data_IF_384639461198
#
_entry.id   IF_384639461198
#
_cell.length_a   1.000
_cell.length_b   1.000
_cell.length_c   1.000
_cell.angle_alpha   90.00
_cell.angle_beta   90.00
_cell.angle_gamma   90.00
#
_symmetry.space_group_name_H-M   'P 1'
#
loop_
_entity.id
_entity.type
_entity.pdbx_description
1 polymer ?
#
# COMPACT_ATOMS: atom_id res chain seq x y z
N UNK A 1 6.09 -8.37 9.98
CA UNK A 1 5.68 -9.33 8.72
C UNK A 1 6.00 -10.60 8.58
N UNK A 2 7.38 -11.61 9.39
CA UNK A 2 6.91 -12.71 9.63
C UNK A 2 5.77 -13.65 9.61
N UNK A 3 5.04 -12.85 11.03
CA UNK A 3 4.08 -13.17 11.11
C UNK A 3 2.74 -12.95 10.35
N UNK A 4 2.90 -11.97 9.97
CA UNK A 4 1.85 -11.76 8.21
C UNK A 4 1.81 -12.86 7.21
N UNK A 5 3.32 -13.11 6.89
CA UNK A 5 3.30 -14.49 5.99
C UNK A 5 3.04 -15.67 6.40
N UNK A 6 3.18 -15.88 7.80
CA UNK A 6 2.75 -17.27 8.07
C UNK A 6 1.27 -17.14 8.71
N UNK A 7 0.56 -16.61 9.03
CA UNK A 7 -1.07 -16.03 8.85
C UNK A 7 -1.58 -16.31 7.28
N UNK A 8 -1.08 -15.93 6.03
CA UNK A 8 -0.92 -16.04 4.95
C UNK A 8 -1.19 -17.35 4.72
N UNK A 9 0.35 -18.02 5.18
CA UNK A 9 0.33 -19.68 4.74
C UNK A 9 -0.58 -20.58 5.58
N UNK A 10 -0.98 -20.10 6.68
CA UNK A 10 -2.07 -21.15 7.59
C UNK A 10 -3.60 -20.61 7.02
N UNK A 11 -3.65 -19.51 6.05
CA UNK A 11 -5.32 -18.95 5.19
C UNK A 11 -4.94 -19.83 4.05
N UNK A 12 -4.10 -19.87 3.18
CA UNK A 12 -3.90 -20.23 1.84
C UNK A 12 -3.32 -21.70 1.09
N UNK A 13 -2.59 -22.06 2.13
CA UNK A 13 -1.49 -23.19 1.96
C UNK A 13 -1.92 -24.39 2.51
N UNK A 14 -1.96 -23.79 3.96
CA UNK A 14 -2.44 -24.92 4.91
C UNK A 14 -3.63 -25.06 5.36
N UNK A 15 -4.54 -24.22 5.72
CA UNK A 15 -5.53 -24.39 6.09
C UNK A 15 -6.92 -25.67 5.60
N UNK A 16 -7.60 -25.56 6.37
CA UNK A 16 -8.55 -26.46 6.35
C UNK A 16 -10.29 -27.24 5.82
N UNK A 17 -10.24 -25.66 5.26
CA UNK A 17 -11.46 -25.29 4.78
C UNK A 17 -11.27 -25.38 3.50
N UNK A 18 -12.02 -26.06 2.81
CA UNK A 18 -11.88 -26.95 1.58
C UNK A 18 -12.01 -25.64 0.12
N UNK A 19 -12.40 -24.29 0.44
CA UNK A 19 -12.55 -22.95 0.24
C UNK A 19 -11.89 -22.18 0.14
N UNK A 20 -10.78 -22.03 0.74
CA UNK A 20 -9.24 -21.13 0.95
C UNK A 20 -8.63 -21.57 0.29
N UNK A 21 -8.09 -22.58 0.24
CA UNK A 21 -6.93 -23.65 -0.13
C UNK A 21 -6.63 -22.96 -1.42
N UNK A 22 -5.48 -21.71 -2.13
CA UNK A 22 -5.00 -21.87 -3.22
C UNK A 22 -4.33 -23.13 -3.87
N UNK A 23 -4.26 -23.54 -5.05
CA UNK A 23 -3.48 -24.63 -5.80
C UNK A 23 -1.85 -24.25 -5.86
N UNK A 24 -1.04 -23.38 -4.88
CA UNK A 24 -0.24 -23.27 -4.96
C UNK A 24 0.37 -24.59 -4.07
N UNK A 25 1.71 -24.80 -4.62
CA UNK A 25 2.53 -25.92 -3.48
C UNK A 25 3.39 -25.04 -2.46
N UNK A 26 3.21 -25.98 -1.52
CA UNK A 26 3.03 -25.52 0.00
C UNK A 26 4.84 -25.61 0.35
N UNK A 27 5.43 -26.09 -0.06
CA UNK A 27 7.06 -26.35 -0.23
C UNK A 27 7.96 -25.72 -1.18
N UNK A 28 7.39 -25.14 -2.22
CA UNK A 28 8.43 -24.53 -3.47
C UNK A 28 7.84 -23.60 -4.28
N UNK A 29 8.20 -22.35 -4.58
CA UNK A 29 8.07 -21.40 -4.84
C UNK A 29 8.31 -21.47 -6.37
N UNK A 30 6.97 -21.71 -7.09
CA UNK A 30 6.84 -21.51 -8.40
C UNK A 30 6.38 -19.50 -8.97
N UNK A 31 8.05 -19.27 -9.58
CA UNK A 31 7.79 -17.78 -9.94
C UNK A 31 6.40 -17.36 -11.13
N UNK A 32 5.44 -18.57 -11.52
CA UNK A 32 4.59 -18.21 -12.26
C UNK A 32 3.25 -17.99 -11.21
N UNK A 33 3.46 -18.52 -10.19
CA UNK A 33 2.79 -18.63 -9.57
C UNK A 33 2.43 -17.75 -8.63
N UNK A 34 3.88 -17.60 -8.08
CA UNK A 34 4.01 -16.34 -7.02
C UNK A 34 4.72 -14.98 -7.56
N UNK A 35 4.06 -14.01 -7.84
CA UNK A 35 4.65 -12.99 -7.70
C UNK A 35 4.90 -12.05 -6.69
N UNK A 36 5.95 -11.28 -6.03
CA UNK A 36 6.33 -10.42 -5.50
C UNK A 36 7.19 -9.56 -5.71
N UNK A 37 6.52 -8.25 -5.37
CA UNK A 37 7.14 -6.88 -5.97
C UNK A 37 7.80 -6.17 -4.73
N UNK A 38 8.55 -5.33 -4.55
CA UNK A 38 8.81 -4.22 -3.91
C UNK A 38 9.46 -2.82 -4.33
N UNK A 39 9.25 -1.71 -3.90
CA UNK A 39 10.05 -0.96 -3.90
C UNK A 39 11.40 -0.83 -3.63
N UNK A 40 12.51 -0.06 -4.17
CA UNK A 40 13.87 -0.25 -3.68
C UNK A 40 14.23 0.31 -2.47
N UNK A 41 13.27 0.52 -1.33
CA UNK A 41 13.47 1.28 0.09
C UNK A 41 13.56 -0.19 0.96
N UNK A 42 14.75 -0.04 1.77
CA UNK A 42 15.61 -0.99 2.34
C UNK A 42 13.63 -1.80 3.58
N UNK A 43 13.19 -0.94 3.74
CA UNK A 43 12.20 -1.32 4.76
C UNK A 43 11.53 -1.85 3.99
N UNK A 44 10.61 -1.57 3.08
CA UNK A 44 9.85 -2.51 2.05
C UNK A 44 10.49 -3.61 1.19
N UNK A 45 12.20 -4.25 1.44
CA UNK A 45 12.55 -4.75 1.08
C UNK A 45 12.96 -5.58 1.92
N UNK A 46 12.74 -5.35 3.39
CA UNK A 46 13.26 -6.50 4.25
C UNK A 46 11.47 -7.22 4.66
N UNK A 47 10.78 -6.20 4.54
CA UNK A 47 9.44 -6.44 4.79
C UNK A 47 9.10 -7.58 4.23
N UNK A 48 9.16 -7.78 2.43
CA UNK A 48 8.46 -8.79 1.63
C UNK A 48 9.62 -9.74 2.10
N UNK A 49 10.89 -9.80 2.27
CA UNK A 49 11.70 -10.84 2.96
C UNK A 49 10.81 -11.41 3.75
N UNK A 50 10.99 -10.81 5.01
CA UNK A 50 10.40 -11.66 5.95
C UNK A 50 8.90 -11.91 6.29
N UNK A 51 8.13 -11.67 5.33
CA UNK A 51 6.76 -12.03 4.84
C UNK A 51 7.07 -13.81 4.10
N UNK A 52 7.64 -13.76 3.51
CA UNK A 52 8.52 -14.47 2.48
C UNK A 52 8.35 -15.77 3.17
N UNK A 53 9.23 -15.37 4.12
CA UNK A 53 10.45 -16.47 5.35
C UNK A 53 9.06 -16.76 5.95
N UNK A 54 8.00 -16.22 6.57
CA UNK A 54 6.64 -16.58 7.08
C UNK A 54 6.11 -17.51 6.51
N UNK A 55 5.97 -17.28 4.82
CA UNK A 55 4.79 -17.74 3.90
C UNK A 55 5.47 -19.20 3.94
N UNK A 56 6.71 -19.37 3.53
CA UNK A 56 7.66 -20.16 2.84
C UNK A 56 8.55 -20.78 3.26
N UNK A 57 8.52 -20.95 5.48
CA UNK A 57 9.55 -21.41 6.12
C UNK A 57 10.28 -22.25 5.75
N UNK A 58 10.48 -23.14 4.41
CA UNK A 58 11.44 -24.32 4.04
C UNK A 58 12.49 -23.93 3.42
N UNK A 59 12.29 -22.73 2.67
CA UNK A 59 13.25 -22.36 1.49
C UNK A 59 14.49 -22.29 2.48
N UNK A 60 15.52 -22.97 1.80
CA UNK A 60 17.01 -22.89 2.32
C UNK A 60 17.00 -21.69 2.19
N UNK A 61 17.78 -21.23 3.71
CA UNK A 61 18.57 -19.75 3.75
C UNK A 61 19.82 -19.52 2.24
N UNK A 62 19.20 -19.11 1.53
CA UNK A 62 20.36 -18.89 0.74
C UNK A 62 21.89 -18.36 1.03
N UNK A 63 22.84 -19.44 1.15
CA UNK A 63 24.02 -19.20 1.57
C UNK A 63 24.78 -17.77 2.03
N UNK A 64 24.42 -17.33 3.25
CA UNK A 64 25.54 -15.86 3.25
C UNK A 64 26.21 -15.99 3.79
N UNK A 65 27.18 -16.50 3.14
CA UNK A 65 28.91 -16.67 3.76
C UNK A 65 28.79 -15.51 4.95
N UNK A 66 29.54 -16.30 6.29
CA UNK A 66 29.68 -15.90 7.59
C UNK A 66 30.89 -14.08 6.65
N UNK A 67 29.93 -13.36 7.17
CA UNK A 67 30.84 -11.54 7.34
C UNK A 67 30.26 -11.15 8.11
N UNK A 68 30.94 -10.67 9.05
CA UNK A 68 30.75 -9.86 10.31
C UNK A 68 29.48 -8.74 10.28
N UNK A 69 28.87 -8.81 11.30
CA UNK A 69 28.15 -7.45 11.60
C UNK A 69 27.21 -6.87 11.02
N UNK A 70 25.87 -6.48 11.86
CA UNK A 70 24.64 -5.97 11.84
C UNK A 70 24.07 -5.79 10.82
N UNK A 71 24.15 -5.72 9.10
CA UNK A 71 23.10 -5.98 8.20
C UNK A 71 23.00 -6.84 6.87
N UNK A 72 21.81 -7.85 6.50
CA UNK A 72 21.72 -9.02 5.77
C UNK A 72 20.32 -8.84 5.40
N UNK A 73 20.77 -8.40 4.42
CA UNK A 73 20.12 -8.21 3.26
C UNK A 73 19.65 -9.69 2.75
N UNK A 74 18.52 -9.90 2.83
CA UNK A 74 18.15 -11.33 2.70
C UNK A 74 17.25 -11.14 1.33
N UNK A 75 18.22 -11.76 -0.12
CA UNK A 75 17.39 -11.85 -1.35
C UNK A 75 17.08 -12.96 -1.54
N UNK A 76 15.72 -13.05 -1.31
CA UNK A 76 14.95 -14.04 -1.99
C UNK A 76 14.69 -13.72 -3.31
N UNK A 77 14.99 -15.19 -4.30
CA UNK A 77 15.43 -14.88 -5.92
C UNK A 77 13.73 -14.87 -6.48
N UNK A 78 12.49 -14.68 -5.87
CA UNK A 78 11.30 -14.34 -6.72
C UNK A 78 10.85 -12.57 -6.73
N UNK A 79 11.52 -11.95 -5.02
CA UNK A 79 11.40 -10.75 -5.07
C UNK A 79 11.80 -9.43 -5.95
N UNK A 80 11.06 -9.34 -6.86
CA UNK A 80 10.89 -7.97 -7.71
C UNK A 80 11.68 -6.50 -7.02
N UNK A 81 12.54 -6.54 -6.88
CA UNK A 81 12.66 -4.93 -6.68
C UNK A 81 12.43 -3.60 -8.12
N UNK A 82 11.48 -2.76 -7.59
CA UNK A 82 11.33 -1.82 -8.81
C UNK A 82 11.77 -0.65 -8.69
N UNK A 83 12.41 0.06 -9.41
CA UNK A 83 12.79 1.20 -9.21
C UNK A 83 11.72 2.57 -10.26
N UNK A 84 11.87 3.20 -9.30
CA UNK A 84 10.58 4.36 -9.62
C UNK A 84 10.76 4.59 -10.96
N UNK A 85 12.03 5.40 -11.27
CA UNK A 85 11.62 6.15 -12.98
C UNK A 85 12.13 5.12 -14.08
N UNK A 86 12.74 3.99 -13.39
CA UNK A 86 13.01 2.81 -14.68
C UNK A 86 12.05 2.15 -15.03
N UNK A 87 11.34 1.53 -14.49
CA UNK A 87 10.05 0.35 -14.33
C UNK A 87 8.95 1.48 -14.33
N UNK A 88 8.25 0.73 -15.46
CA UNK A 88 6.93 1.12 -15.79
C UNK A 88 6.02 0.53 -14.21
N UNK A 89 5.92 -0.78 -13.94
CA UNK A 89 5.51 -1.17 -12.99
C UNK A 89 5.42 -0.80 -11.48
N UNK A 90 6.22 0.41 -11.17
CA UNK A 90 6.47 1.44 -10.15
C UNK A 90 5.24 1.98 -9.90
N UNK A 91 4.38 2.37 -11.02
CA UNK A 91 2.99 2.67 -10.42
C UNK A 91 2.29 1.90 -9.99
N UNK A 92 2.26 0.78 -9.76
CA UNK A 92 1.51 -0.33 -8.76
C UNK A 92 2.38 -0.64 -7.80
N UNK A 93 3.26 0.04 -7.31
CA UNK A 93 3.67 0.05 -5.86
C UNK A 93 3.56 1.42 -5.50
N UNK A 94 4.29 2.29 -5.59
CA UNK A 94 4.17 3.65 -5.47
C UNK A 94 3.48 4.77 -6.87
N UNK A 95 1.85 4.71 -6.98
CA UNK A 95 1.42 5.58 -8.25
C UNK A 95 1.44 6.92 -7.65
N UNK A 96 1.66 7.46 -6.43
CA UNK A 96 1.73 8.78 -6.62
C UNK A 96 3.17 9.34 -6.58
N UNK A 97 4.60 8.47 -7.24
CA UNK A 97 5.12 8.80 -7.00
C UNK A 97 6.23 9.44 -8.47
N UNK A 98 6.50 10.13 -8.67
CA UNK A 98 6.75 10.72 -10.25
C UNK A 98 5.43 11.32 -10.64
N UNK A 99 4.31 11.17 -10.20
CA UNK A 99 3.58 11.99 -10.25
C UNK A 99 3.33 13.37 -10.28
N UNK A 100 3.70 14.39 -11.23
CA UNK A 100 3.94 15.89 -11.08
C UNK A 100 2.95 16.51 -10.51
N UNK A 101 1.86 15.95 -11.79
CA UNK A 101 0.47 16.48 -10.74
C UNK A 101 -0.24 16.23 -9.15
N UNK A 102 0.48 15.06 -8.81
CA UNK A 102 0.02 14.71 -7.18
C UNK A 102 1.22 15.66 -6.36
N UNK A 103 2.07 15.21 -7.06
CA UNK A 103 3.13 16.55 -6.08
C UNK A 103 3.14 18.03 -6.13
N UNK A 104 2.13 18.40 -7.07
CA UNK A 104 2.07 19.82 -6.85
C UNK A 104 0.70 19.96 -6.31
N UNK A 105 -0.13 19.07 -5.97
CA UNK A 105 -1.31 19.18 -4.91
C UNK A 105 -0.22 19.13 -3.52
N UNK A 106 0.80 18.50 -3.32
CA UNK A 106 1.52 18.20 -2.09
C UNK A 106 1.56 19.58 -1.98
N UNK A 107 1.94 20.43 -2.50
CA UNK A 107 2.82 21.71 -2.36
C UNK A 107 1.91 22.77 -1.73
N UNK A 108 0.55 22.67 -2.42
CA UNK A 108 -0.15 23.35 -2.34
C UNK A 108 -1.36 23.17 -1.24
N UNK A 109 -0.83 21.66 -0.40
CA UNK A 109 -1.56 21.72 0.51
C UNK A 109 -1.41 22.50 2.01
N UNK A 110 -0.14 23.22 1.65
CA UNK A 110 -0.45 24.49 2.60
C UNK A 110 -1.04 25.59 2.51
N UNK A 111 -1.09 25.65 1.83
CA UNK A 111 -2.40 26.95 1.13
C UNK A 111 -3.80 26.41 1.05
N UNK A 112 -4.33 25.58 1.36
CA UNK A 112 -5.72 24.99 1.52
C UNK A 112 -6.37 25.74 2.50
N UNK A 113 -7.33 26.40 2.73
CA UNK A 113 -8.21 26.95 3.68
C UNK A 113 -8.64 26.13 4.83
N UNK A 114 -8.79 24.98 4.21
CA UNK A 114 -9.34 23.82 5.45
C UNK A 114 -8.57 23.21 6.35
N UNK A 115 -6.94 22.80 5.32
CA UNK A 115 -5.59 22.41 5.81
C UNK A 115 -5.16 23.50 7.00
N UNK A 116 -5.15 25.08 6.65
CA UNK A 116 -4.39 25.87 7.83
C UNK A 116 -5.56 26.33 8.61
N UNK A 117 -6.77 25.27 8.98
CA UNK A 117 -7.84 25.64 10.04
C UNK A 117 -7.45 24.68 10.95
N UNK A 118 -7.25 23.57 10.35
CA UNK A 118 -6.43 22.35 11.70
C UNK A 118 -5.36 22.86 12.19
N UNK A 119 -4.37 22.73 11.33
CA UNK A 119 -2.90 23.67 11.80
C UNK A 119 -3.32 24.41 13.33
N UNK A 120 -4.30 26.00 12.31
CA UNK A 120 -4.41 26.66 13.93
C UNK A 120 -4.70 26.03 15.11
N UNK A 121 -6.10 24.78 14.80
CA UNK A 121 -6.92 24.45 16.15
C UNK A 121 -6.19 23.24 16.95
N UNK A 122 -4.93 23.05 16.46
CA UNK A 122 -4.12 21.96 17.02
C UNK A 122 -2.68 22.44 17.44
N UNK A 123 -2.08 23.37 16.30
CA UNK A 123 -0.69 23.88 16.77
C UNK A 123 -0.54 24.16 18.71
N UNK A 124 -1.21 24.22 19.41
CA UNK A 124 -1.01 24.22 20.65
C UNK A 124 -0.57 23.43 21.26
N UNK A 125 -1.49 22.20 21.01
CA UNK A 125 -1.09 20.75 20.93
C UNK A 125 0.25 20.33 20.65
N UNK A 126 0.47 20.43 19.20
CA UNK A 126 1.62 19.94 18.90
C UNK A 126 3.10 20.73 19.57
N UNK A 127 2.71 21.93 19.76
CA UNK A 127 3.73 22.92 20.73
C UNK A 127 4.36 22.51 21.66
N UNK A 128 2.90 21.91 22.79
CA UNK A 128 3.11 21.32 23.91
C UNK A 128 3.96 20.40 24.32
N UNK A 129 4.35 19.18 23.58
CA UNK A 129 4.93 18.07 22.74
C UNK A 129 6.33 18.46 22.53
N UNK A 130 6.75 19.51 21.95
CA UNK A 130 7.85 19.79 21.19
C UNK A 130 9.40 19.78 22.03
N UNK A 131 9.23 20.60 23.52
CA UNK A 131 10.18 20.48 24.04
C UNK A 131 10.90 19.04 24.72
N UNK A 132 9.89 18.18 24.69
CA UNK A 132 9.76 16.56 25.32
C UNK A 132 9.58 15.43 25.07
N UNK A 133 9.36 16.17 23.39
CA UNK A 133 9.31 14.74 22.39
C UNK A 133 10.30 15.14 21.46
N UNK A 134 9.70 15.64 20.70
CA UNK A 134 10.42 16.20 19.11
C UNK A 134 11.52 17.64 19.22
N UNK A 135 12.18 17.91 20.22
CA UNK A 135 13.14 19.48 19.86
C UNK A 135 14.40 18.41 19.69
N UNK A 136 14.73 17.16 19.89
CA UNK A 136 15.95 16.63 19.05
C UNK A 136 16.31 16.25 17.43
N UNK A 137 14.77 16.22 16.67
CA UNK A 137 14.45 15.62 15.76
C UNK A 137 14.16 16.40 14.89
N UNK A 138 12.93 17.88 15.32
CA UNK A 138 12.03 18.46 14.82
C UNK A 138 12.51 20.10 15.03
N UNK A 139 12.75 21.02 14.35
CA UNK A 139 12.76 22.66 14.32
C UNK A 139 11.13 23.13 14.83
N UNK A 140 10.87 23.86 15.98
CA UNK A 140 9.92 24.24 16.51
C UNK A 140 8.44 24.33 15.60
N UNK A 141 9.29 24.98 14.44
CA UNK A 141 8.34 25.39 13.26
C UNK A 141 7.90 24.79 12.35
N UNK A 142 8.45 23.37 12.37
CA UNK A 142 7.84 22.20 12.08
C UNK A 142 6.67 21.26 12.75
N UNK A 143 6.92 21.90 14.08
CA UNK A 143 6.06 20.95 15.00
C UNK A 143 4.49 21.44 14.58
N UNK A 144 3.73 20.90 14.10
CA UNK A 144 3.03 21.52 13.54
C UNK A 144 1.88 20.76 12.41
N UNK A 145 0.57 20.55 11.71
CA UNK A 145 0.13 19.87 11.49
C UNK A 145 0.30 19.28 9.84
N UNK A 146 0.96 20.53 9.42
CA UNK A 146 1.18 19.90 7.96
C UNK A 146 2.35 19.08 8.11
N UNK A 147 3.21 18.43 9.20
CA UNK A 147 4.18 17.45 9.80
C UNK A 147 3.28 16.65 10.49
N UNK A 148 1.99 16.22 9.86
CA UNK A 148 1.46 15.35 11.20
C UNK A 148 1.94 13.85 11.07
N UNK A 149 2.34 13.66 10.15
CA UNK A 149 2.54 12.25 10.08
C UNK A 149 3.80 11.76 10.47
N UNK A 150 4.83 12.87 10.07
CA UNK A 150 6.18 12.83 10.48
C UNK A 150 6.64 12.81 12.00
N UNK A 151 5.32 13.84 12.62
CA UNK A 151 5.72 14.07 14.13
C UNK A 151 5.13 12.97 14.84
N UNK A 152 3.61 12.13 13.86
CA UNK A 152 3.25 10.76 14.51
C UNK A 152 4.28 9.20 14.59
N UNK A 153 4.59 9.47 13.46
CA UNK A 153 5.69 8.01 13.09
C UNK A 153 6.58 8.14 13.98
N UNK A 154 7.75 9.31 14.18
CA UNK A 154 8.61 9.64 15.26
C UNK A 154 8.67 9.10 16.72
N UNK A 155 7.06 9.42 17.23
CA UNK A 155 6.48 9.93 18.57
C UNK A 155 6.31 8.45 18.67
N UNK A 156 6.03 7.70 17.48
CA UNK A 156 5.10 6.13 17.41
C UNK A 156 6.40 4.79 17.69
N UNK A 157 7.82 5.40 17.19
CA UNK A 157 9.29 4.46 17.00
C UNK A 157 9.22 4.85 18.04
N UNK A 158 9.59 6.04 19.01
CA UNK A 158 9.96 6.66 20.45
C UNK A 158 9.23 5.32 21.60
N UNK A 159 7.97 6.10 21.24
CA UNK A 159 7.14 5.30 22.19
C UNK A 159 7.51 3.64 22.25
N UNK A 160 7.61 2.96 21.02
CA UNK A 160 8.06 1.57 21.07
C UNK A 160 9.42 1.44 21.73
N UNK A 161 10.06 1.85 21.13
CA UNK A 161 11.69 1.60 21.44
C UNK A 161 12.25 2.51 22.25
N UNK A 162 11.95 3.67 22.92
CA UNK A 162 12.47 4.34 24.20
C UNK A 162 11.19 4.34 25.35
N UNK A 163 12.52 4.04 26.53
CA UNK A 163 11.25 4.26 27.85
C UNK A 163 11.41 5.34 28.35
N UNK A 164 12.05 6.34 28.23
CA UNK A 164 12.12 7.83 28.47
C UNK A 164 11.24 8.38 27.69
N UNK A 165 10.69 8.69 26.35
CA UNK A 165 10.00 8.54 25.63
C UNK A 165 8.49 8.39 26.31
N UNK A 166 8.45 6.93 26.78
CA UNK A 166 7.40 6.59 27.10
C UNK A 166 6.62 7.45 28.46
N UNK A 167 7.72 7.62 29.61
CA UNK A 167 7.49 8.58 30.45
C UNK A 167 7.32 10.00 30.31
N UNK A 168 7.74 10.46 29.25
CA UNK A 168 7.40 11.91 28.63
C UNK A 168 5.69 12.41 27.93
N UNK A 169 5.50 10.93 27.77
CA UNK A 169 4.62 11.28 26.49
C UNK A 169 3.31 10.15 27.34
N UNK A 170 2.15 10.67 27.20
CA UNK A 170 0.44 10.10 27.72
C UNK A 170 0.35 8.81 25.96
N UNK A 171 -0.56 7.94 26.21
CA UNK A 171 -1.22 7.08 25.29
C UNK A 171 -1.93 7.96 24.67
N UNK A 172 -2.48 8.78 25.51
CA UNK A 172 -3.85 9.79 24.73
C UNK A 172 -3.09 10.48 23.72
N UNK A 173 -2.28 11.11 24.13
CA UNK A 173 -1.31 11.77 22.93
C UNK A 173 -0.66 11.27 22.25
N UNK A 174 -0.19 10.24 22.03
CA UNK A 174 0.03 9.22 20.58
C UNK A 174 -1.30 9.13 20.15
N UNK A 175 -1.96 8.79 21.10
CA UNK A 175 -3.70 8.55 20.32
C UNK A 175 -4.11 10.06 19.29
N UNK A 176 -4.02 10.96 19.93
CA UNK A 176 -3.93 11.91 19.06
C UNK A 176 -3.42 12.51 18.13
N UNK A 177 -2.20 12.12 18.33
CA UNK A 177 -0.99 12.52 16.84
C UNK A 177 -1.39 11.26 15.84
N UNK A 178 -1.59 9.92 15.94
CA UNK A 178 -2.47 9.74 15.04
C UNK A 178 -3.40 10.01 14.09
N UNK A 179 -4.50 10.54 15.02
CA UNK A 179 -5.47 10.50 14.16
C UNK A 179 -5.17 11.76 13.47
N UNK A 180 -4.56 12.92 14.38
CA UNK A 180 -3.97 14.04 13.41
C UNK A 180 -3.35 13.95 12.26
N UNK A 181 -2.38 12.77 12.04
CA UNK A 181 -1.72 12.12 10.66
C UNK A 181 -2.57 11.31 9.93
N UNK A 182 -3.46 10.73 10.60
CA UNK A 182 -4.25 10.10 9.59
C UNK A 182 -5.37 11.12 9.23
N UNK A 183 -5.40 12.21 9.57
CA UNK A 183 -6.13 13.21 8.99
C UNK A 183 -5.47 13.79 8.06
N UNK A 184 -4.37 14.07 8.32
CA UNK A 184 -2.97 15.05 6.76
C UNK A 184 -3.01 14.25 5.82
N UNK A 185 -3.07 12.58 6.42
CA UNK A 185 -2.41 11.54 5.19
C UNK A 185 -3.66 11.83 4.42
N UNK A 186 -5.09 11.21 4.72
CA UNK A 186 -6.21 11.68 3.92
C UNK A 186 -6.58 12.58 2.78
N UNK A 187 -6.42 13.76 3.77
CA UNK A 187 -6.23 15.06 3.05
C UNK A 187 -5.53 15.15 1.85
N UNK A 188 -4.40 14.76 1.78
CA UNK A 188 -2.86 14.27 0.85
C UNK A 188 -3.50 13.69 -0.09
N UNK A 189 -3.88 12.30 0.00
CA UNK A 189 -3.73 11.22 -1.10
C UNK A 189 -4.80 10.72 -0.79
N UNK A 190 -6.56 11.07 -0.28
CA UNK A 190 -7.60 10.52 -0.62
C UNK A 190 -8.75 11.54 -0.60
N UNK A 191 -8.32 12.63 -0.98
CA UNK A 191 -9.39 13.97 -1.14
C UNK A 191 -9.99 13.67 -2.35
N UNK A 192 -11.06 13.53 -2.81
CA UNK A 192 -11.60 12.68 -3.95
C UNK A 192 -11.95 14.55 -4.51
N UNK A 193 -12.55 15.36 -3.76
CA UNK A 193 -13.13 16.37 -3.86
C UNK A 193 -12.32 17.73 -4.13
N UNK A 194 -11.24 17.68 -4.57
CA UNK A 194 -10.39 18.26 -4.59
C UNK A 194 -9.68 18.14 -5.95
N UNK A 195 -10.00 19.07 -7.18
CA UNK A 195 -9.49 18.71 -8.48
C UNK A 195 -8.92 19.58 -9.18
N UNK A 196 -8.11 20.55 -9.02
CA UNK A 196 -7.36 21.03 -10.15
C UNK A 196 -8.13 21.02 -11.38
N UNK A 197 -8.34 21.83 -12.03
CA UNK A 197 -8.97 21.96 -13.33
C UNK A 197 -9.77 21.14 -14.12
N UNK A 198 -10.22 19.73 -13.90
CA UNK A 198 -11.23 19.64 -14.36
C UNK A 198 -11.96 18.40 -13.63
N UNK A 199 -13.11 18.64 -13.69
CA UNK A 199 -14.39 17.44 -13.00
C UNK A 199 -13.57 16.29 -13.14
N UNK A 200 -12.81 15.68 -11.86
CA UNK A 200 -12.53 14.08 -12.02
C UNK A 200 -11.18 13.30 -12.24
N UNK A 201 -10.14 14.61 -12.25
CA UNK A 201 -8.78 13.79 -12.57
C UNK A 201 -8.45 13.48 -11.04
N UNK A 202 -9.07 13.33 -9.86
CA UNK A 202 -8.82 12.28 -8.89
C UNK A 202 -7.22 11.94 -8.15
N UNK A 203 -6.44 13.01 -8.40
CA UNK A 203 -4.86 13.13 -9.05
C UNK A 203 -4.48 12.67 -7.42
N UNK A 204 -5.06 13.31 -6.02
CA UNK A 204 -4.67 12.42 -5.42
C UNK A 204 -4.97 11.31 -4.62
N UNK A 205 -5.80 10.77 -5.13
CA UNK A 205 -6.35 9.56 -4.87
C UNK A 205 -5.20 8.50 -5.86
N UNK A 206 -4.01 8.94 -6.46
CA UNK A 206 -3.78 7.96 -7.50
C UNK A 206 -2.96 6.60 -7.39
N UNK A 207 -2.49 6.84 -5.98
CA UNK A 207 -1.75 5.38 -5.61
C UNK A 207 -3.12 4.37 -5.71
N UNK A 208 -3.89 5.20 -5.37
CA UNK A 208 -5.63 3.61 -4.93
C UNK A 208 -5.95 3.67 -6.31
N UNK A 209 -5.68 4.62 -7.49
CA UNK A 209 -6.53 4.47 -8.51
C UNK A 209 -5.53 3.51 -9.57
N UNK A 210 -4.05 3.37 -9.48
CA UNK A 210 -3.05 2.49 -9.94
C UNK A 210 -3.23 1.26 -9.39
N UNK A 211 -3.41 0.93 -7.67
CA UNK A 211 -3.53 -0.04 -7.38
C UNK A 211 -5.13 -0.99 -7.88
N UNK A 212 -6.29 -0.64 -8.27
CA UNK A 212 -7.19 -0.46 -8.44
C UNK A 212 -7.18 -1.33 -9.97
N UNK A 213 -6.60 -0.66 -10.79
CA UNK A 213 -6.22 -0.83 -12.17
C UNK A 213 -5.28 -1.96 -11.85
N UNK A 214 -4.45 -2.58 -11.24
CA UNK A 214 -3.40 -3.63 -11.25
C UNK A 214 -4.30 -4.75 -10.61
N UNK A 215 -5.00 -4.42 -9.79
CA UNK A 215 -5.94 -5.78 -9.02
C UNK A 215 -7.21 -6.60 -10.75
N UNK A 216 -7.85 -5.44 -11.24
CA UNK A 216 -8.24 -5.73 -12.63
C UNK A 216 -7.23 -6.51 -13.64
N UNK A 217 -6.21 -5.81 -14.00
CA UNK A 217 -5.10 -6.46 -14.39
C UNK A 217 -5.05 -7.68 -14.52
N UNK A 218 -4.07 -8.23 -13.15
CA UNK A 218 -3.93 -9.64 -12.49
C UNK A 218 -5.05 -10.49 -12.42
N UNK A 219 -6.41 -10.04 -12.27
CA UNK A 219 -7.20 -10.78 -12.56
C UNK A 219 -8.37 -11.57 -13.68
N UNK A 220 -8.01 -10.49 -14.48
CA UNK A 220 -7.85 -11.00 -16.36
C UNK A 220 -7.02 -11.91 -16.67
N UNK A 221 -5.59 -11.23 -16.12
CA UNK A 221 -4.47 -12.40 -16.88
C UNK A 221 -5.04 -13.97 -16.01
N UNK A 222 -5.15 -14.22 -14.87
CA UNK A 222 -5.69 -15.08 -14.35
C UNK A 222 -6.33 -16.22 -15.00
N UNK A 223 -7.96 -15.40 -15.21
CA UNK A 223 -8.80 -15.56 -15.82
C UNK A 223 -8.15 -16.48 -17.31
N UNK A 224 -7.80 -15.27 -17.93
CA UNK A 224 -7.48 -15.95 -19.65
C UNK A 224 -6.37 -17.01 -19.38
N UNK A 225 -5.46 -17.22 -18.78
CA UNK A 225 -4.57 -18.30 -18.83
C UNK A 225 -5.36 -19.43 -17.54
N UNK A 226 -6.91 -19.53 -17.34
CA UNK A 226 -7.18 -20.24 -16.54
C UNK A 226 -6.39 -21.03 -15.57
N UNK A 227 -6.06 -19.89 -14.78
CA UNK A 227 -5.09 -20.33 -13.21
C UNK A 227 -3.75 -20.66 -13.13
N UNK A 228 -3.31 -20.36 -14.26
CA UNK A 228 -2.22 -20.73 -14.76
C UNK A 228 -1.26 -19.78 -14.23
N UNK A 229 -1.39 -18.60 -14.34
CA UNK A 229 -0.65 -17.52 -13.64
C UNK A 229 -1.24 -16.72 -12.43
N UNK A 230 -0.37 -15.59 -11.85
CA UNK A 230 -0.68 -14.87 -11.03
C UNK A 230 -1.91 -15.34 -9.80
N UNK A 231 -1.61 -16.70 -9.56
CA UNK A 231 -2.24 -17.12 -8.21
C UNK A 231 -2.47 -16.53 -7.01
N UNK A 232 -0.89 -15.93 -6.59
CA UNK A 232 -0.62 -14.72 -5.35
C UNK A 232 0.37 -13.84 -6.28
N UNK A 233 0.14 -12.25 -5.91
CA UNK A 233 0.64 -11.27 -6.18
C UNK A 233 0.64 -10.51 -5.29
N UNK A 234 1.77 -10.81 -4.38
CA UNK A 234 2.47 -9.60 -3.24
C UNK A 234 2.91 -8.28 -3.35
N UNK A 235 2.59 -7.29 -2.99
CA UNK A 235 3.24 -6.18 -3.39
C UNK A 235 3.45 -4.89 -2.09
N UNK A 236 4.47 -5.00 -1.42
CA UNK A 236 5.03 -4.55 -0.15
C UNK A 236 5.06 -2.57 -0.88
N UNK A 237 4.26 -1.91 0.07
CA UNK A 237 3.84 -0.46 -0.21
C UNK A 237 3.74 0.00 0.85
N UNK A 238 3.53 1.59 1.21
CA UNK A 238 3.62 2.44 2.38
C UNK A 238 1.88 2.50 2.13
N UNK A 239 0.96 3.62 3.00
CA UNK A 239 -0.23 3.49 3.71
C UNK A 239 -0.81 4.24 2.39
N UNK A 240 -0.01 5.20 1.45
CA UNK A 240 -1.33 5.65 0.36
C UNK A 240 -1.81 4.81 -0.20
N UNK A 241 -1.38 4.09 -0.93
CA UNK A 241 -2.64 3.32 -1.90
C UNK A 241 -3.47 2.74 -0.56
N UNK A 242 -3.24 2.62 0.55
CA UNK A 242 -4.37 1.87 1.37
C UNK A 242 -5.86 3.18 1.35
N UNK A 243 -5.36 4.44 2.09
CA UNK A 243 -5.99 5.42 1.88
C UNK A 243 -7.00 6.06 1.08
N UNK A 244 -6.05 6.05 -0.49
CA UNK A 244 -6.60 6.26 -1.71
C UNK A 244 -7.60 5.13 -1.79
N UNK A 245 -7.40 3.82 -1.96
CA UNK A 245 -8.33 2.82 -2.06
C UNK A 245 -9.83 2.99 -1.37
N UNK A 246 -9.76 3.37 -0.02
CA UNK A 246 -10.66 3.10 1.01
C UNK A 246 -11.23 4.33 0.38
N UNK A 247 -10.92 5.48 0.37
CA UNK A 247 -11.92 6.85 -0.44
C UNK A 247 -12.34 6.25 -1.76
N UNK A 248 -11.68 5.64 -2.34
CA UNK A 248 -12.41 5.53 -4.15
C UNK A 248 -13.12 4.58 -3.88
N UNK A 249 -13.17 3.36 -2.84
CA UNK A 249 -14.28 2.45 -2.58
C UNK A 249 -15.15 2.77 -1.59
N UNK A 250 -15.61 3.65 -1.37
CA UNK A 250 -16.42 4.31 -0.45
C UNK A 250 -16.05 3.88 1.23
N UNK A 251 -15.33 3.23 1.52
CA UNK A 251 -15.20 2.33 2.39
C UNK A 251 -14.94 3.72 3.78
N UNK A 252 -14.23 4.58 3.41
CA UNK A 252 -14.08 5.86 4.36
C UNK A 252 -15.74 6.12 5.32
N UNK A 253 -16.26 6.42 3.66
CA UNK A 253 -18.23 6.40 4.77
C UNK A 253 -18.94 5.11 5.82
N UNK A 254 -18.07 4.28 5.85
CA UNK A 254 -19.01 2.99 6.10
C UNK A 254 -18.56 2.87 7.71
N UNK A 255 -17.25 3.22 7.92
CA UNK A 255 -16.72 2.74 9.35
C UNK A 255 -14.94 3.77 9.68
N UNK A 256 -15.27 4.71 10.88
CA UNK A 256 -13.53 5.09 11.30
C UNK A 256 -12.51 4.16 11.52
N UNK A 257 -12.44 2.81 10.97
CA UNK A 257 -11.78 1.80 10.71
C UNK A 257 -10.96 2.57 9.24
N UNK A 258 -11.65 3.23 8.29
CA UNK A 258 -10.88 3.67 7.23
C UNK A 258 -10.73 4.74 6.99
N UNK A 259 -10.53 5.27 8.04
CA UNK A 259 -10.51 6.78 7.92
C UNK A 259 -8.53 6.83 9.07
N UNK A 260 -8.22 6.29 9.35
CA UNK A 260 -7.32 6.23 10.08
C UNK A 260 -5.95 5.56 9.48
N UNK A 261 -4.80 5.72 9.56
CA UNK A 261 -3.36 5.21 8.65
C UNK A 261 -3.54 3.55 9.48
N UNK A 262 -3.48 2.64 8.54
CA UNK A 262 -3.11 1.16 8.67
C UNK A 262 -2.13 1.20 9.45
N UNK A 263 -2.13 -0.15 10.41
CA UNK A 263 -0.97 -0.29 11.30
C UNK A 263 0.02 -0.95 10.31
N UNK A 264 1.68 -0.86 11.28
CA UNK A 264 2.23 -1.59 10.07
C UNK A 264 2.17 -3.19 9.98
N UNK A 265 2.29 -3.67 8.99
CA UNK A 265 2.54 -4.72 8.07
C UNK A 265 0.81 -4.81 8.03
N UNK A 266 -0.33 -4.22 8.14
CA UNK A 266 -1.63 -4.40 7.54
C UNK A 266 -1.80 -4.68 5.91
N UNK A 267 -2.46 -5.07 5.52
CA UNK A 267 -3.00 -6.33 4.56
C UNK A 267 -4.11 -5.74 4.05
N UNK A 268 -4.14 -5.09 2.70
CA UNK A 268 -5.42 -5.36 1.86
C UNK A 268 -5.27 -6.50 1.06
N UNK A 269 -6.54 -7.13 0.91
CA UNK A 269 -6.64 -8.58 0.35
C UNK A 269 -7.55 -8.42 -1.00
N UNK A 270 -7.15 -8.75 -1.90
CA UNK A 270 -8.11 -8.85 -2.84
C UNK A 270 -8.37 -10.25 -3.61
N UNK A 271 -9.54 -10.78 -3.49
CA UNK A 271 -9.34 -12.73 -3.61
C UNK A 271 -10.50 -12.83 -4.93
N UNK A 272 -9.95 -13.51 -5.95
CA UNK A 272 -10.92 -13.98 -6.68
C UNK A 272 -11.54 -15.54 -6.93
N UNK A 273 -12.84 -15.64 -6.90
CA UNK A 273 -12.92 -16.95 -6.16
C UNK A 273 -14.21 -17.42 -6.93
N UNK A 274 -14.69 -18.94 -6.89
CA UNK A 274 -16.19 -19.04 -7.38
C UNK A 274 -16.91 -20.22 -6.24
N UNK A 275 -18.03 -20.55 -6.24
CA UNK A 275 -18.90 -21.54 -4.80
C UNK A 275 -19.21 -22.07 -6.39
N UNK A 276 -18.95 -22.68 -7.53
CA UNK A 276 -19.79 -23.34 -8.01
C UNK A 276 -19.02 -24.63 -7.71
N UNK A 277 -20.49 -25.98 -7.67
CA UNK A 277 -19.97 -27.42 -7.15
C UNK A 277 -19.66 -28.12 -8.74
N UNK A 278 -18.22 -27.88 -9.63
CA UNK A 278 -17.93 -28.42 -10.71
C UNK A 278 -17.64 -29.84 -10.04
N UNK A 279 -18.48 -31.03 -11.46
CA UNK A 279 -18.40 -32.34 -11.32
C UNK A 279 -16.69 -32.46 -11.29
N UNK A 280 -15.75 -31.74 -12.31
CA UNK A 280 -14.12 -31.97 -11.98
C UNK A 280 -13.74 -30.91 -11.39
N UNK A 281 -13.26 -31.52 -10.05
CA UNK A 281 -12.38 -29.95 -9.12
C UNK A 281 -11.38 -29.63 -9.29
N UNK A 282 -10.42 -30.29 -10.63
CA UNK A 282 -9.21 -29.55 -11.47
C UNK A 282 -9.56 -28.54 -12.68
N UNK A 283 -11.32 -28.63 -12.92
CA UNK A 283 -11.76 -27.16 -14.23
C UNK A 283 -11.65 -26.04 -14.10
N UNK A 284 -10.98 -25.36 -14.23
CA UNK A 284 -11.28 -23.93 -13.71
C UNK A 284 -12.52 -23.35 -14.27
N UNK A 285 -13.20 -22.39 -13.32
CA UNK A 285 -14.34 -22.23 -13.65
C UNK A 285 -15.04 -21.49 -14.59
N UNK A 286 -16.20 -21.19 -15.19
CA UNK A 286 -16.85 -20.35 -15.88
C UNK A 286 -16.56 -18.70 -15.37
N UNK A 287 -16.18 -17.87 -16.34
CA UNK A 287 -16.45 -16.26 -15.72
C UNK A 287 -17.08 -15.83 -14.98
N UNK A 288 -18.90 -16.11 -15.76
CA UNK A 288 -20.06 -15.90 -14.78
C UNK A 288 -20.28 -16.45 -13.25
N UNK A 289 -19.35 -17.39 -12.95
CA UNK A 289 -19.40 -18.69 -11.83
C UNK A 289 -18.20 -17.51 -10.86
N UNK A 290 -17.58 -16.85 -11.10
CA UNK A 290 -16.34 -16.21 -10.84
C UNK A 290 -17.09 -14.82 -10.06
N UNK A 291 -16.73 -14.67 -8.47
CA UNK A 291 -17.14 -13.68 -7.82
C UNK A 291 -15.60 -13.40 -7.49
N UNK A 292 -15.45 -12.18 -6.89
CA UNK A 292 -14.67 -11.08 -6.14
C UNK A 292 -15.05 -10.69 -4.81
N UNK A 293 -14.00 -10.99 -3.30
CA UNK A 293 -14.01 -10.25 -2.05
C UNK A 293 -13.25 -9.32 -1.58
N UNK A 294 -13.10 -8.35 -0.84
CA UNK A 294 -12.18 -7.52 -0.62
C UNK A 294 -11.80 -8.04 0.68
N UNK A 295 -11.11 -8.10 1.57
CA UNK A 295 -10.53 -8.29 2.72
C UNK A 295 -9.29 -7.14 3.36
N UNK A 296 -9.55 -6.66 4.70
CA UNK A 296 -8.73 -6.06 5.45
C UNK A 296 -8.01 -6.87 6.93
N UNK A 297 -6.80 -6.46 6.92
CA UNK A 297 -6.78 -6.89 7.86
C UNK A 297 -6.01 -6.20 8.59
N UNK A 298 -5.75 -5.21 9.93
CA UNK A 298 -5.52 -3.84 10.29
C UNK A 298 -4.43 -4.40 11.21
N UNK A 299 -3.03 -5.19 11.23
CA UNK A 299 -2.39 -5.83 12.32
C UNK A 299 -1.51 -6.96 12.01
N UNK A 300 -0.69 -7.14 12.25
CA UNK A 300 0.17 -8.27 12.13
C UNK A 300 -0.05 -9.66 13.33
N UNK A 301 -0.96 -8.90 14.58
CA UNK A 301 -0.91 -10.13 15.25
C UNK A 301 -1.57 -11.07 14.96
N UNK A 302 -0.98 -12.68 15.21
CA UNK A 302 -1.37 -13.98 14.73
C UNK A 302 -3.31 -14.24 15.34
N UNK A 303 -3.64 -13.41 16.10
CA UNK A 303 -5.52 -13.37 16.18
C UNK A 303 -5.92 -12.47 15.57
N UNK A 304 -5.68 -11.44 14.88
CA UNK A 304 -6.20 -10.87 14.02
C UNK A 304 -7.32 -11.34 12.64
N UNK A 305 -8.14 -11.53 12.74
CA UNK A 305 -8.73 -12.08 11.58
C UNK A 305 -9.02 -11.85 10.12
N UNK A 306 -8.95 -12.50 8.97
CA UNK A 306 -8.85 -11.52 7.73
C UNK A 306 -10.39 -10.90 7.52
N UNK A 307 -10.88 -10.35 7.80
CA UNK A 307 -12.10 -9.52 7.81
C UNK A 307 -12.65 -9.24 6.61
N UNK A 308 -14.27 -9.81 5.94
CA UNK A 308 -14.48 -9.39 4.52
C UNK A 308 -15.05 -8.14 4.43
N UNK A 309 -15.16 -7.31 3.57
CA UNK A 309 -15.75 -5.86 4.00
C UNK A 309 -16.19 -5.73 2.45
N UNK A 310 -17.54 -4.98 2.09
CA UNK A 310 -18.30 -4.54 0.80
C UNK A 310 -17.61 -3.21 0.56
N UNK A 311 -17.25 -3.28 -0.57
CA UNK A 311 -16.80 -1.98 -1.32
C UNK A 311 -17.99 -1.54 -2.13
N UNK A 312 -17.38 -0.20 -2.31
CA UNK A 312 -17.98 0.17 -3.63
C UNK A 312 -19.95 0.47 -3.23
N UNK A 313 -20.11 0.88 -1.91
CA UNK A 313 -21.25 1.67 -1.64
C UNK A 313 -22.60 -0.30 -1.70
N UNK A 314 -22.10 -1.40 -1.70
CA UNK A 314 -22.87 -2.50 -1.69
C UNK A 314 -22.65 -3.26 0.04
N UNK A 315 -23.92 -3.96 -0.29
CA UNK A 315 -24.37 -4.44 1.03
C UNK A 315 -23.40 -5.71 1.05
N UNK A 316 -23.28 -6.79 -0.55
CA UNK A 316 -22.71 -7.82 -0.36
C UNK A 316 -21.28 -7.72 -0.44
N UNK A 317 -20.61 -8.74 0.52
CA UNK A 317 -19.00 -8.60 0.90
C UNK A 317 -18.47 -9.92 -0.28
N UNK A 318 -19.52 -10.17 -1.30
CA UNK A 318 -19.00 -11.31 -2.25
C UNK A 318 -19.62 -10.85 -3.44
N UNK A 319 -19.10 -10.19 -4.36
CA UNK A 319 -19.70 -9.53 -5.78
C UNK A 319 -19.38 -10.35 -7.08
N UNK A 320 -19.83 -10.90 -7.84
CA UNK A 320 -20.00 -10.84 -9.24
C UNK A 320 -18.43 -10.29 -9.68
N UNK A 321 -17.95 -11.26 -10.17
CA UNK A 321 -16.52 -10.93 -11.15
C UNK A 321 -16.89 -9.55 -11.99
N UNK A 322 -18.00 -9.57 -12.92
CA UNK A 322 -17.86 -8.92 -13.76
C UNK A 322 -18.38 -7.28 -13.25
N UNK A 323 -19.54 -7.21 -12.05
CA UNK A 323 -19.39 -5.80 -11.25
C UNK A 323 -18.54 -5.64 -10.53
N UNK A 324 -17.52 -6.29 -9.64
CA UNK A 324 -16.14 -6.30 -9.12
C UNK A 324 -15.18 -5.53 -10.61
N UNK A 325 -15.46 -5.74 -11.45
CA UNK A 325 -14.23 -5.57 -12.70
C UNK A 325 -14.75 -4.27 -13.13
N UNK A 326 -16.34 -3.60 -13.23
CA UNK A 326 -16.35 -2.13 -13.61
C UNK A 326 -16.04 -1.56 -12.73
N UNK A 327 -16.47 -1.57 -11.27
CA UNK A 327 -16.58 -0.92 -10.47
C UNK A 327 -14.79 -0.66 -10.01
N UNK A 328 -13.89 -1.27 -9.90
CA UNK A 328 -12.48 -1.01 -10.11
C UNK A 328 -12.05 -0.35 -11.44
N UNK A 329 -12.32 -0.80 -12.42
CA UNK A 329 -11.90 0.18 -13.89
C UNK A 329 -12.71 1.12 -14.02
N UNK A 330 -14.10 1.47 -12.85
CA UNK A 330 -14.30 3.34 -13.16
C UNK A 330 -13.77 4.31 -12.45
N UNK A 331 -12.55 3.31 -11.59
CA UNK A 331 -12.19 4.20 -10.28
C UNK A 331 -9.93 4.18 -11.05
N UNK A 332 -10.02 2.83 -11.61
CA UNK A 332 -8.81 2.76 -11.74
C UNK A 332 -7.97 3.35 -12.86
N UNK A 333 -6.47 3.65 -13.05
CA UNK A 333 -5.80 3.47 -14.23
C UNK A 333 -5.25 2.24 -14.47
N UNK A 334 -5.35 2.52 -15.32
CA UNK A 334 -5.27 0.26 -16.29
C UNK A 334 -4.18 0.17 -16.64
N UNK A 335 -2.65 1.34 -17.05
CA UNK A 335 -1.90 0.93 -17.52
C UNK A 335 -0.66 2.52 -17.38
N UNK A 336 0.62 1.98 -17.54
CA UNK A 336 1.09 3.25 -17.58
C UNK A 336 1.32 4.30 -18.78
N UNK A 337 0.94 4.09 -19.92
CA UNK A 337 0.57 5.76 -20.34
C UNK A 337 -0.38 5.99 -20.66
N UNK A 338 -1.76 5.80 -19.80
CA UNK A 338 -2.52 6.34 -19.24
C UNK A 338 -2.35 7.43 -17.88
N UNK A 339 -1.24 6.56 -16.92
CA UNK A 339 -0.68 7.66 -15.83
C UNK A 339 0.02 8.47 -16.46
N UNK A 340 0.94 7.66 -17.15
CA UNK A 340 1.83 9.63 -17.97
C UNK A 340 0.96 10.45 -17.85
N UNK A 341 -0.44 10.14 -18.86
CA UNK A 341 -1.10 11.18 -19.41
C UNK A 341 -1.50 12.11 -18.28
N UNK A 342 -2.64 11.25 -17.14
CA UNK A 342 -3.05 11.50 -15.94
C UNK A 342 -2.10 12.76 -14.90
N UNK A 343 -1.04 11.82 -14.79
CA UNK A 343 -0.32 12.52 -13.71
C UNK A 343 0.96 13.62 -14.47
N UNK A 344 0.25 13.91 -15.83
CA UNK A 344 1.63 14.69 -16.43
C UNK A 344 2.96 14.45 -16.66
N UNK A 345 3.27 13.38 -16.18
CA UNK A 345 4.60 12.75 -15.49
C UNK A 345 5.65 12.93 -16.58
N UNK A 346 6.67 12.98 -16.13
CA UNK A 346 8.22 13.25 -17.06
C UNK A 346 9.40 11.67 -16.08
N UNK A 347 8.43 10.53 -15.73
CA UNK A 347 9.27 9.31 -15.19
C UNK A 347 10.15 8.74 -17.11
N UNK A 348 10.94 8.28 -16.88
CA UNK A 348 11.98 7.63 -17.87
C UNK A 348 10.92 6.98 -18.71
N UNK A 349 10.21 6.22 -18.49
CA UNK A 349 9.21 5.20 -19.20
C UNK A 349 8.15 6.25 -20.01
N UNK A 350 8.20 7.26 -19.56
CA UNK A 350 7.00 8.35 -20.03
C UNK A 350 7.33 8.81 -21.52
N UNK A 351 8.23 8.90 -21.57
CA UNK A 351 9.60 9.65 -22.69
C UNK A 351 9.17 8.91 -23.55
N UNK A 352 9.15 7.67 -23.58
CA UNK A 352 9.39 6.52 -24.57
C UNK A 352 8.03 6.21 -25.15
N UNK A 353 6.97 6.89 -25.11
CA UNK A 353 5.59 6.83 -25.02
C UNK A 353 4.91 7.86 -25.96
N UNK A 354 5.59 8.85 -26.11
CA UNK A 354 5.73 9.81 -27.40
C UNK A 354 5.98 11.29 -27.08
N UNK A 355 7.02 11.13 -28.11
CA UNK A 355 7.55 12.41 -28.65
C UNK A 355 8.42 13.43 -28.15
N UNK A 356 10.01 12.38 -27.71
CA UNK A 356 10.92 13.91 -26.77
C UNK A 356 10.86 15.31 -27.72
N UNK A 357 11.11 16.39 -27.31
CA UNK A 357 11.44 17.09 -28.21
C UNK A 357 12.92 17.31 -27.48
N UNK A 358 14.48 17.12 -27.83
CA UNK A 358 15.23 16.97 -27.34
C UNK A 358 15.83 18.55 -26.62
N UNK A 359 16.00 18.25 -25.74
CA UNK A 359 16.80 19.00 -24.35
C UNK A 359 16.11 19.48 -23.06
N UNK A 360 16.68 18.30 -22.12
CA UNK A 360 16.24 19.20 -20.73
C UNK A 360 17.27 18.54 -19.72
N UNK A 361 18.21 19.16 -19.42
CA UNK A 361 19.59 18.83 -18.53
C UNK A 361 18.93 18.51 -17.02
N UNK A 362 19.51 17.22 -16.66
CA UNK A 362 18.88 16.41 -16.23
C UNK A 362 19.69 16.89 -14.74
N UNK A 363 18.60 17.93 -13.55
CA UNK A 363 19.34 17.81 -12.27
C UNK A 363 18.87 17.16 -11.64
N UNK A 364 19.83 16.19 -11.00
CA UNK A 364 19.78 15.54 -9.34
C UNK A 364 19.41 16.46 -8.71
N UNK A 365 18.17 16.68 -7.82
CA UNK A 365 18.28 16.51 -6.99
C UNK A 365 18.02 15.57 -5.61
N UNK A 366 19.31 15.55 -4.89
CA UNK A 366 19.50 14.70 -3.88
C UNK A 366 19.10 15.50 -2.30
N UNK A 367 17.48 14.97 -2.39
CA UNK A 367 17.57 15.14 -0.84
C UNK A 367 17.36 14.28 -0.09
N UNK A 368 18.66 14.79 0.54
CA UNK A 368 18.95 14.02 2.23
C UNK A 368 17.87 14.12 3.02
N UNK A 369 17.54 13.19 3.71
CA UNK A 369 16.39 13.28 4.23
C UNK A 369 16.85 11.63 5.56
N UNK A 370 16.66 12.63 6.73
CA UNK A 370 17.24 11.39 7.64
C UNK A 370 16.05 9.96 7.99
N UNK A 371 16.19 8.97 8.86
CA UNK A 371 15.58 8.38 8.98
C UNK A 371 14.26 8.40 9.12
N UNK A 372 13.31 8.21 8.26
CA UNK A 372 11.71 7.83 8.16
C UNK A 372 11.45 6.30 8.18
N UNK A 373 10.84 6.19 9.28
CA UNK A 373 10.22 4.74 9.49
C UNK A 373 9.00 4.58 8.82
N UNK A 374 8.23 4.54 7.51
CA UNK A 374 7.28 4.62 6.83
C UNK A 374 6.35 3.35 6.88
N UNK A 375 5.07 3.68 7.19
CA UNK A 375 3.98 2.73 7.55
C UNK A 375 3.93 1.94 6.23
N UNK A 376 4.65 0.38 7.03
CA UNK A 376 4.90 -0.49 6.32
C UNK A 376 3.29 -1.68 5.59
N UNK A 377 2.60 -1.45 4.55
CA UNK A 377 1.88 -1.94 4.17
C UNK A 377 1.96 -3.00 3.45
N UNK A 378 1.67 -4.55 2.95
CA UNK A 378 1.53 -5.52 2.03
C UNK A 378 0.52 -5.65 1.10
N UNK A 379 -0.11 -5.81 -0.05
CA UNK A 379 -1.58 -5.51 -0.54
C UNK A 379 -1.13 -6.84 -1.41
N UNK A 380 -1.99 -7.72 -1.08
CA UNK A 380 -2.50 -8.96 -1.36
C UNK A 380 -3.30 -9.27 -2.64
N UNK A 381 -2.93 -9.77 -3.43
CA UNK A 381 -3.80 -10.07 -4.81
C UNK A 381 -3.99 -11.63 -4.96
N UNK A 382 -4.83 -12.17 -4.99
CA UNK A 382 -5.13 -13.47 -4.74
C UNK A 382 -6.06 -14.05 -5.99
#
# INVERSE_FOLDING_TARGET
MRDQGAAFRNRYLTGSSHGDRMPIDVESINGSHLGVASSANSYTTESAAAFVQGFHPRLPVANGSVLNDSHRVYEHPDTRIIYTCLDQDSIWIQGGAGCRKHEDSLLDFERDYAVSSFDRDHKAFYQSLWDRVFCEAFPRARTNFYNAYDLYDYAAFRWNHDNETRSLMTAGELARLRLLASTEQRLRHANLSHSEGTDGDQTHAIAGRTLAGRVVHLFSQNIDSRGERNKLSLVFTSHEPFLAFFALADLSASSGLFTQLPHHGATMTFELFSTARHSNETAYPATDALRARFLYRNSTNPRTPFETHPIFGHADSCMPFARFKTAMSDVGVGDAATWCRVCASRSCFCGTLGDLPRGANLLIVLLVAGAVVLILSAIVLI
#
